data_IF_075763530210
#
_entry.id   IF_075763530210
#
_cell.length_a   1.000
_cell.length_b   1.000
_cell.length_c   1.000
_cell.angle_alpha   90.00
_cell.angle_beta   90.00
_cell.angle_gamma   90.00
#
_symmetry.space_group_name_H-M   'P 1'
#
loop_
_entity.id
_entity.type
_entity.pdbx_description
1 polymer ?
#
# COMPACT_ATOMS: atom_id res chain seq x y z
N UNK A 1 11.27 49.70 -49.48
CA UNK A 1 10.84 48.56 -48.34
C UNK A 1 9.02 49.36 -48.17
N UNK A 2 8.03 48.57 -48.33
CA UNK A 2 6.76 48.93 -48.27
C UNK A 2 6.14 48.91 -46.73
N UNK A 3 5.89 50.16 -45.97
CA UNK A 3 5.07 50.36 -44.32
C UNK A 3 4.30 49.43 -44.36
N UNK A 4 3.68 48.95 -45.36
CA UNK A 4 2.42 47.85 -45.04
C UNK A 4 3.05 46.31 -44.72
N UNK A 5 4.05 45.84 -45.77
CA UNK A 5 5.08 44.56 -44.98
C UNK A 5 5.62 45.40 -43.61
N UNK A 6 5.64 45.94 -43.51
CA UNK A 6 6.64 45.98 -42.23
C UNK A 6 5.58 46.19 -40.80
N UNK A 7 4.79 46.53 -41.40
CA UNK A 7 3.29 46.28 -39.78
C UNK A 7 3.04 44.83 -39.93
N UNK A 8 2.86 44.43 -40.76
CA UNK A 8 2.60 42.78 -40.34
C UNK A 8 3.83 41.52 -40.21
N UNK A 9 4.68 41.85 -40.52
CA UNK A 9 5.69 41.37 -39.64
C UNK A 9 6.07 41.81 -37.83
N UNK A 10 5.85 43.17 -37.66
CA UNK A 10 5.50 43.42 -36.36
C UNK A 10 4.18 42.54 -35.89
N UNK A 11 3.13 42.73 -36.31
CA UNK A 11 1.68 41.91 -36.21
C UNK A 11 2.16 40.51 -35.64
N UNK A 12 2.51 39.81 -36.45
CA UNK A 12 3.39 38.63 -36.51
C UNK A 12 4.06 38.33 -35.58
N UNK A 13 5.01 38.99 -35.35
CA UNK A 13 6.01 38.83 -33.98
C UNK A 13 5.30 39.11 -32.55
N UNK A 14 4.78 39.80 -32.59
CA UNK A 14 3.62 40.12 -31.82
C UNK A 14 3.31 38.89 -31.41
N UNK A 15 2.17 38.93 -32.66
CA UNK A 15 1.64 37.20 -32.33
C UNK A 15 2.00 36.10 -31.52
N UNK A 16 3.62 35.80 -32.29
CA UNK A 16 4.22 34.65 -31.97
C UNK A 16 4.94 34.63 -30.77
N UNK A 17 5.13 35.87 -29.75
CA UNK A 17 5.74 36.40 -28.64
C UNK A 17 4.39 36.28 -27.67
N UNK A 18 3.43 36.71 -28.18
CA UNK A 18 1.78 36.14 -26.94
C UNK A 18 1.38 35.18 -27.47
N UNK A 19 1.57 33.96 -28.27
CA UNK A 19 1.95 32.66 -28.16
C UNK A 19 2.29 31.98 -27.71
N UNK A 20 4.08 32.26 -27.50
CA UNK A 20 5.07 31.93 -26.87
C UNK A 20 5.05 31.83 -25.44
N UNK A 21 4.12 33.17 -25.01
CA UNK A 21 3.98 33.43 -23.45
C UNK A 21 2.49 32.86 -22.88
N UNK A 22 1.90 32.53 -23.01
CA UNK A 22 0.78 31.83 -23.36
C UNK A 22 1.22 30.24 -22.92
N UNK A 23 1.42 29.70 -23.97
CA UNK A 23 2.28 27.76 -23.89
C UNK A 23 3.64 28.47 -22.67
N UNK A 24 4.10 29.10 -22.21
CA UNK A 24 4.58 29.37 -21.13
C UNK A 24 3.73 29.61 -19.12
N UNK A 25 2.57 29.78 -19.69
CA UNK A 25 1.24 29.97 -19.06
C UNK A 25 0.68 28.18 -18.12
N UNK A 26 0.80 27.58 -19.23
CA UNK A 26 0.47 25.83 -18.88
C UNK A 26 0.92 25.20 -18.54
N UNK A 27 2.66 25.66 -17.72
CA UNK A 27 3.71 24.56 -17.64
C UNK A 27 2.84 25.21 -15.57
N UNK A 28 2.76 24.10 -15.63
CA UNK A 28 2.00 23.53 -14.71
C UNK A 28 2.89 23.60 -13.76
N UNK A 29 3.05 24.40 -12.53
CA UNK A 29 4.09 24.53 -11.75
C UNK A 29 4.00 23.24 -10.78
N UNK A 30 5.22 22.94 -10.87
CA UNK A 30 5.23 21.14 -10.26
C UNK A 30 4.98 21.23 -8.61
N UNK A 31 3.86 20.43 -8.59
CA UNK A 31 3.33 20.40 -6.94
C UNK A 31 4.24 18.66 -6.81
N UNK A 32 4.83 19.42 -5.51
CA UNK A 32 5.49 18.51 -4.67
C UNK A 32 4.66 17.92 -3.81
N UNK A 33 4.78 17.26 -3.80
CA UNK A 33 3.44 15.83 -3.05
C UNK A 33 4.65 15.84 -1.72
N UNK A 34 5.78 15.62 -1.44
CA UNK A 34 6.80 15.99 -0.34
C UNK A 34 5.99 17.61 0.72
N UNK A 35 4.63 17.33 1.17
CA UNK A 35 4.44 18.17 1.96
C UNK A 35 3.04 18.58 2.33
N UNK A 36 2.12 18.41 1.40
CA UNK A 36 0.84 18.79 1.44
C UNK A 36 -0.12 18.37 0.35
N UNK A 37 -1.06 17.21 0.84
CA UNK A 37 -1.80 17.09 0.17
C UNK A 37 -2.85 17.50 0.36
N UNK A 38 -3.59 18.63 -0.35
CA UNK A 38 -4.51 19.49 -0.53
C UNK A 38 -5.43 18.03 0.15
N UNK A 39 -5.85 18.87 0.95
CA UNK A 39 -6.93 17.84 1.72
C UNK A 39 -8.20 18.12 0.87
N UNK A 40 -8.92 16.77 -0.14
CA UNK A 40 -9.90 17.80 -0.90
C UNK A 40 -11.60 17.33 0.43
N UNK A 41 -11.58 16.14 0.88
CA UNK A 41 -12.43 15.39 1.86
C UNK A 41 -12.02 14.86 3.26
N UNK A 42 -12.44 15.33 4.41
CA UNK A 42 -12.65 14.58 5.37
C UNK A 42 -13.43 13.54 5.29
N UNK A 43 -12.98 12.21 4.77
CA UNK A 43 -13.77 11.17 5.24
C UNK A 43 -14.77 10.58 6.55
N UNK A 44 -13.58 11.03 7.73
CA UNK A 44 -14.20 10.67 9.17
C UNK A 44 -14.17 11.97 10.00
N UNK A 45 -15.13 12.06 10.59
CA UNK A 45 -15.51 13.11 11.79
C UNK A 45 -14.65 12.14 13.20
N UNK A 46 -13.08 12.21 12.62
CA UNK A 46 -12.71 11.81 13.89
C UNK A 46 -12.05 12.61 15.07
N UNK A 47 -11.77 12.25 16.60
CA UNK A 47 -11.79 13.22 17.33
C UNK A 47 -10.25 12.95 17.23
N UNK A 48 -9.21 14.23 17.51
CA UNK A 48 -7.64 14.24 18.06
C UNK A 48 -7.30 13.16 18.03
N UNK A 49 -6.34 12.35 17.67
CA UNK A 49 -6.15 10.87 17.76
C UNK A 49 -4.43 10.60 17.22
N UNK A 50 -3.33 9.68 17.87
CA UNK A 50 -2.21 9.93 17.42
C UNK A 50 -1.98 9.55 15.65
N UNK A 51 -3.03 8.99 15.60
CA UNK A 51 -2.99 8.07 14.11
C UNK A 51 -4.20 7.97 13.96
N UNK A 52 -4.48 8.54 12.71
CA UNK A 52 -6.04 8.01 12.36
C UNK A 52 -5.71 8.38 10.85
N UNK A 53 -6.78 7.21 10.10
CA UNK A 53 -6.44 7.39 8.81
C UNK A 53 -7.80 6.57 7.99
N UNK A 54 -7.24 6.08 6.68
CA UNK A 54 -7.79 5.67 5.70
C UNK A 54 -7.46 3.96 6.26
N UNK A 55 -7.81 3.15 5.99
CA UNK A 55 -7.71 1.93 6.25
C UNK A 55 -8.04 1.09 4.49
N UNK A 56 -8.49 1.16 3.95
CA UNK A 56 -8.42 0.68 2.64
C UNK A 56 -9.55 1.50 2.24
N UNK A 57 -9.71 1.28 0.53
CA UNK A 57 -10.48 2.29 -0.08
C UNK A 57 -10.67 0.85 -1.38
N UNK A 58 -12.34 0.86 -2.19
CA UNK A 58 -12.71 0.07 -3.05
C UNK A 58 -13.89 1.19 -3.83
N UNK A 59 -14.05 0.90 -5.09
CA UNK A 59 -15.02 1.47 -5.68
C UNK A 59 -16.39 -0.03 -6.00
N UNK A 60 -16.95 0.31 -5.54
CA UNK A 60 -18.19 -1.40 -5.43
C UNK A 60 -19.82 -0.15 -5.91
N UNK A 61 -20.59 -1.08 -6.49
CA UNK A 61 -21.81 -0.89 -6.31
C UNK A 61 -22.33 0.26 -7.12
N UNK A 62 -21.57 1.28 -7.92
CA UNK A 62 -21.49 2.75 -8.34
C UNK A 62 -20.87 3.91 -7.09
N UNK A 63 -20.62 3.27 -5.93
CA UNK A 63 -20.04 4.01 -4.65
C UNK A 63 -18.32 3.89 -4.79
N UNK A 64 -17.63 4.65 -3.79
CA UNK A 64 -16.51 4.58 -3.31
C UNK A 64 -16.64 4.25 -1.88
N UNK A 65 -16.16 3.02 -1.58
CA UNK A 65 -16.31 2.63 -0.03
C UNK A 65 -14.93 3.18 0.74
N UNK A 66 -14.91 3.57 2.22
CA UNK A 66 -13.64 4.32 2.25
C UNK A 66 -14.33 2.63 4.00
N UNK A 67 -13.21 2.30 4.44
CA UNK A 67 -13.50 1.93 5.61
C UNK A 67 -11.40 2.69 6.45
N UNK A 68 -12.29 3.28 7.43
CA UNK A 68 -10.96 4.12 8.25
C UNK A 68 -10.34 3.39 9.62
N UNK A 69 -9.17 3.47 9.87
CA UNK A 69 -8.82 2.73 11.24
C UNK A 69 -8.24 3.90 12.24
N UNK A 70 -8.04 3.92 13.29
CA UNK A 70 -7.12 4.29 14.67
C UNK A 70 -5.96 3.23 15.14
N UNK A 71 -5.32 4.37 15.21
CA UNK A 71 -4.01 3.54 15.44
C UNK A 71 -4.34 3.18 17.23
N UNK A 72 -3.49 2.70 17.75
CA UNK A 72 -3.54 1.62 18.37
C UNK A 72 -2.73 2.06 20.12
N UNK A 73 -2.94 3.29 20.04
CA UNK A 73 -2.31 3.56 21.29
C UNK A 73 -3.66 4.00 22.36
N UNK A 74 -3.79 3.51 23.18
CA UNK A 74 -5.13 3.74 24.35
C UNK A 74 -6.60 4.15 23.98
N UNK A 75 -7.06 3.35 23.74
CA UNK A 75 -8.83 3.33 23.10
C UNK A 75 -8.41 3.51 21.64
N UNK A 76 -8.40 2.57 21.03
CA UNK A 76 -8.98 2.09 19.75
C UNK A 76 -10.59 2.67 19.78
N UNK A 77 -11.36 2.70 18.48
CA UNK A 77 -12.38 2.55 17.98
C UNK A 77 -13.63 3.59 18.38
N UNK A 78 -13.30 5.12 19.27
CA UNK A 78 -14.17 5.94 18.83
C UNK A 78 -14.13 7.24 17.82
N UNK A 79 -14.84 6.76 16.62
CA UNK A 79 -15.04 7.90 15.19
C UNK A 79 -14.25 7.48 14.33
N UNK A 80 -14.15 6.13 14.26
CA UNK A 80 -13.77 5.18 12.99
C UNK A 80 -15.11 4.74 12.38
N UNK A 81 -15.32 4.10 11.02
CA UNK A 81 -16.36 3.89 10.62
C UNK A 81 -16.16 3.73 8.87
N UNK A 82 -16.85 2.40 8.64
CA UNK A 82 -16.93 2.42 7.24
C UNK A 82 -18.29 3.86 6.62
N UNK A 83 -17.29 4.39 5.63
CA UNK A 83 -18.44 5.20 4.96
C UNK A 83 -18.74 4.91 3.42
N UNK A 84 -19.71 5.22 2.59
CA UNK A 84 -19.33 5.63 1.02
C UNK A 84 -19.46 7.31 0.90
N UNK A 85 -18.73 7.90 -0.22
CA UNK A 85 -18.66 9.58 -0.42
C UNK A 85 -20.20 9.65 -0.18
N UNK A 86 -19.80 11.01 0.43
CA UNK A 86 -20.47 12.14 1.06
C UNK A 86 -21.34 11.06 2.15
N UNK A 87 -21.18 9.83 2.88
CA UNK A 87 -22.45 9.57 3.82
C UNK A 87 -21.96 8.43 4.49
N UNK A 88 -21.75 8.43 5.93
CA UNK A 88 -21.15 7.78 7.36
C UNK A 88 -22.54 6.69 7.18
N UNK A 89 -22.26 5.02 6.91
CA UNK A 89 -23.37 4.21 7.29
C UNK A 89 -23.39 3.69 9.23
N UNK A 90 -24.30 3.62 9.00
CA UNK A 90 -24.65 3.11 10.42
C UNK A 90 -23.46 2.40 11.04
N UNK A 91 -23.01 1.12 10.01
CA UNK A 91 -22.04 0.38 10.62
C UNK A 91 -20.87 0.64 11.71
N UNK A 92 -21.03 0.17 12.87
CA UNK A 92 -19.74 0.68 13.83
C UNK A 92 -18.25 -0.38 14.04
N UNK A 93 -17.70 0.71 14.05
CA UNK A 93 -16.21 -0.20 13.95
C UNK A 93 -15.53 -0.08 14.84
N UNK A 94 -15.20 -1.21 15.58
CA UNK A 94 -14.61 -0.99 16.91
C UNK A 94 -13.47 -1.53 16.62
N UNK A 95 -12.52 -1.88 15.46
CA UNK A 95 -10.95 -2.00 15.32
C UNK A 95 -10.52 -1.33 14.00
N UNK A 96 -9.18 -1.96 14.24
CA UNK A 96 -8.05 -1.60 12.96
C UNK A 96 -8.38 -1.78 11.79
N UNK A 97 -9.28 -1.25 11.00
CA UNK A 97 -9.42 -2.41 9.49
C UNK A 97 -8.56 -1.99 8.14
N UNK A 98 -7.87 -2.42 7.83
CA UNK A 98 -7.49 -2.58 6.37
C UNK A 98 -7.38 -3.26 5.02
N UNK A 99 -7.81 -3.91 5.39
CA UNK A 99 -8.48 -5.03 4.65
C UNK A 99 -9.90 -4.86 3.21
N UNK A 100 -9.67 -5.14 2.29
CA UNK A 100 -10.30 -5.20 1.28
C UNK A 100 -10.33 -6.55 0.50
N UNK A 101 -11.32 -6.98 -0.34
CA UNK A 101 -11.22 -8.13 -1.12
C UNK A 101 -12.67 -7.97 -2.05
N UNK A 102 -12.61 -7.96 -3.54
CA UNK A 102 -14.20 -8.57 -4.24
C UNK A 102 -13.74 -10.46 -4.19
N UNK A 103 -14.80 -10.84 -3.39
CA UNK A 103 -15.32 -11.92 -4.06
C UNK A 103 -16.29 -12.03 -5.24
N UNK A 104 -15.48 -11.92 -6.37
CA UNK A 104 -15.56 -12.52 -7.42
C UNK A 104 -17.20 -13.32 -7.78
N UNK A 105 -16.77 -15.07 -7.06
CA UNK A 105 -18.12 -15.68 -7.00
C UNK A 105 -19.49 -15.24 -6.28
N UNK A 106 -19.31 -14.76 -5.67
CA UNK A 106 -21.07 -14.02 -5.05
C UNK A 106 -20.87 -12.57 -4.82
N UNK A 107 -19.97 -11.97 -5.92
CA UNK A 107 -20.33 -10.72 -6.55
C UNK A 107 -19.94 -9.73 -5.43
N UNK A 108 -19.54 -9.92 -4.75
CA UNK A 108 -19.97 -9.13 -3.49
C UNK A 108 -18.07 -7.79 -2.60
N UNK A 109 -18.22 -6.89 -2.27
CA UNK A 109 -17.29 -6.45 -1.70
C UNK A 109 -16.85 -6.84 -0.16
N UNK A 110 -15.93 -7.45 0.32
CA UNK A 110 -15.45 -7.44 1.36
C UNK A 110 -14.60 -5.97 1.84
N UNK A 111 -15.00 -5.53 2.72
CA UNK A 111 -13.81 -4.34 3.40
C UNK A 111 -14.25 -4.28 4.93
N UNK A 112 -13.01 -3.96 5.66
CA UNK A 112 -13.15 -4.38 7.20
C UNK A 112 -13.84 -5.75 7.21
N UNK A 113 -14.87 -5.56 8.06
CA UNK A 113 -15.45 -7.09 8.84
C UNK A 113 -16.78 -6.81 7.47
N UNK A 114 -17.06 -6.14 7.17
CA UNK A 114 -18.00 -5.85 6.17
C UNK A 114 -18.30 -6.92 4.82
N UNK A 115 -19.32 -7.21 4.87
CA UNK A 115 -19.72 -7.54 3.11
C UNK A 115 -20.95 -6.74 2.78
N UNK A 116 -20.47 -6.27 1.50
CA UNK A 116 -21.53 -5.55 0.76
C UNK A 116 -21.66 -6.16 -0.65
N UNK A 117 -22.89 -6.19 -0.87
CA UNK A 117 -23.64 -6.41 -2.01
C UNK A 117 -23.23 -6.02 -3.07
N UNK A 118 -23.55 -6.21 -4.59
CA UNK A 118 -23.92 -5.83 -5.28
C UNK A 118 -24.98 -4.09 -5.56
N UNK A 119 -26.18 -4.29 -4.65
CA UNK A 119 -26.74 -2.93 -4.30
C UNK A 119 -26.38 -1.94 -3.54
N UNK A 120 -25.30 -2.46 -2.73
CA UNK A 120 -24.88 -1.97 -1.58
C UNK A 120 -25.43 -2.02 -0.12
N UNK A 121 -26.00 -2.99 -0.16
CA UNK A 121 -26.34 -3.74 1.10
C UNK A 121 -25.66 -4.54 1.92
N UNK A 122 -25.33 -4.16 3.20
CA UNK A 122 -23.88 -4.15 4.05
C UNK A 122 -24.47 -5.22 5.05
N UNK A 123 -23.91 -6.36 5.42
CA UNK A 123 -23.46 -7.34 6.64
C UNK A 123 -22.27 -7.41 7.13
N UNK A 124 -22.47 -7.72 8.47
CA UNK A 124 -21.24 -7.16 9.59
C UNK A 124 -21.05 -8.79 9.63
N UNK A 125 -19.66 -9.25 9.47
CA UNK A 125 -19.05 -10.39 10.06
C UNK A 125 -18.99 -10.30 11.54
N UNK A 126 -19.79 -10.79 12.76
CA UNK A 126 -19.32 -10.89 13.91
C UNK A 126 -18.13 -11.44 14.55
N UNK A 127 -17.54 -12.88 13.98
CA UNK A 127 -17.00 -13.32 14.51
C UNK A 127 -15.18 -12.57 14.07
N UNK A 128 -15.39 -11.69 13.63
CA UNK A 128 -13.72 -10.81 13.00
C UNK A 128 -13.77 -9.49 13.77
N UNK A 129 -15.01 -8.99 13.84
CA UNK A 129 -15.22 -7.50 14.28
C UNK A 129 -14.24 -6.75 15.12
N UNK A 130 -13.72 -7.65 16.22
CA UNK A 130 -13.13 -7.40 17.58
C UNK A 130 -11.94 -7.48 17.56
N UNK A 131 -11.45 -7.96 15.81
CA UNK A 131 -10.25 -7.68 15.60
C UNK A 131 -9.35 -6.82 14.86
N UNK A 132 -7.83 -6.38 14.33
CA UNK A 132 -7.62 -5.83 13.90
C UNK A 132 -7.28 -6.79 12.34
N UNK A 133 -7.77 -5.85 11.58
CA UNK A 133 -7.70 -6.65 10.16
C UNK A 133 -6.90 -6.51 8.93
N UNK A 134 -5.86 -6.99 8.94
CA UNK A 134 -4.53 -6.77 7.75
C UNK A 134 -4.92 -6.89 6.33
N UNK A 135 -5.71 -7.99 6.29
CA UNK A 135 -6.04 -8.87 5.23
C UNK A 135 -7.22 -9.80 4.68
N UNK A 136 -7.91 -10.25 3.41
CA UNK A 136 -8.82 -10.70 3.29
C UNK A 136 -8.23 -11.39 1.67
N UNK A 137 -8.78 -12.81 1.78
CA UNK A 137 -7.93 -13.39 0.76
C UNK A 137 -8.57 -14.89 0.48
N UNK A 138 -8.80 -14.97 -1.17
CA UNK A 138 -9.31 -16.05 -1.86
C UNK A 138 -8.75 -17.28 -0.51
N UNK A 139 -10.17 -18.07 -0.65
CA UNK A 139 -10.04 -19.51 -0.24
C UNK A 139 -9.23 -20.78 -0.83
N UNK A 140 -8.41 -21.36 -0.23
CA UNK A 140 -7.06 -22.22 -1.15
C UNK A 140 -7.98 -23.19 -1.56
N UNK A 141 -8.98 -23.78 -1.06
CA UNK A 141 -9.77 -25.00 -1.92
C UNK A 141 -11.05 -25.17 -2.69
N UNK A 142 -11.67 -23.73 -1.65
CA UNK A 142 -13.49 -24.12 -1.69
C UNK A 142 -13.13 -21.74 -2.02
N UNK A 143 -12.86 -21.42 -2.90
CA UNK A 143 -12.98 -19.85 -3.11
C UNK A 143 -14.39 -19.39 -3.88
N UNK A 144 -15.22 -20.80 -4.00
CA UNK A 144 -16.34 -20.31 -4.24
C UNK A 144 -17.71 -19.86 -3.13
N UNK A 145 -17.36 -20.23 -2.13
CA UNK A 145 -18.15 -19.89 -0.63
C UNK A 145 -17.36 -19.49 0.70
N UNK A 146 -16.04 -19.50 0.58
CA UNK A 146 -15.16 -19.20 1.50
C UNK A 146 -14.10 -18.22 1.41
N UNK A 147 -13.43 -17.45 2.72
CA UNK A 147 -12.12 -16.83 2.40
C UNK A 147 -11.21 -16.67 3.56
N UNK A 148 -10.38 -16.39 3.42
CA UNK A 148 -9.56 -15.79 4.54
C UNK A 148 -9.27 -14.87 5.32
N UNK A 149 -9.30 -14.51 6.31
CA UNK A 149 -9.22 -13.17 6.79
C UNK A 149 -7.76 -13.41 8.16
N UNK A 150 -6.54 -12.21 7.64
CA UNK A 150 -5.86 -12.28 8.77
C UNK A 150 -5.75 -11.06 9.71
N UNK A 151 -5.72 -11.03 10.91
CA UNK A 151 -5.55 -10.20 11.44
C UNK A 151 -4.36 -10.10 12.23
N UNK A 152 -4.31 -8.57 12.22
CA UNK A 152 -2.58 -8.16 12.45
C UNK A 152 -1.85 -8.84 13.91
N UNK A 153 -2.34 -9.37 14.70
CA UNK A 153 -1.86 -10.01 15.82
C UNK A 153 -1.92 -11.54 15.11
N UNK A 154 -2.17 -12.12 14.29
CA UNK A 154 -1.67 -12.99 13.89
C UNK A 154 -2.28 -14.38 13.72
N UNK A 155 -4.20 -14.09 14.27
CA UNK A 155 -4.88 -14.60 13.92
C UNK A 155 -5.74 -15.00 12.46
N UNK A 156 -5.53 -15.85 11.95
CA UNK A 156 -5.67 -16.61 10.85
C UNK A 156 -7.43 -17.39 10.73
N UNK A 157 -7.96 -16.88 10.30
CA UNK A 157 -9.51 -17.46 10.07
C UNK A 157 -10.00 -17.81 8.62
N UNK A 158 -11.24 -18.97 8.59
CA UNK A 158 -11.98 -19.35 7.72
C UNK A 158 -12.69 -18.49 8.22
N UNK A 159 -13.48 -17.81 7.04
CA UNK A 159 -15.08 -17.44 6.79
C UNK A 159 -15.88 -17.48 5.97
N UNK A 160 -17.40 -18.37 5.88
CA UNK A 160 -18.66 -18.60 5.26
C UNK A 160 -18.74 -17.39 4.90
N UNK A 161 -19.00 -16.99 2.85
CA UNK A 161 -19.18 -15.79 2.58
C UNK A 161 -21.22 -15.46 2.94
N UNK A 162 -21.80 -16.53 2.79
CA UNK A 162 -22.93 -17.04 3.04
C UNK A 162 -23.78 -16.38 4.15
N UNK A 163 -22.76 -17.28 5.33
CA UNK A 163 -23.34 -17.79 6.59
C UNK A 163 -22.95 -16.88 7.41
N UNK A 164 -21.87 -16.19 6.87
CA UNK A 164 -20.89 -15.43 8.27
C UNK A 164 -20.26 -16.10 9.45
N UNK A 165 -20.84 -17.74 9.45
CA UNK A 165 -20.01 -18.06 10.12
C UNK A 165 -18.45 -18.31 10.28
N UNK A 166 -17.94 -18.09 11.12
CA UNK A 166 -16.04 -18.14 11.21
C UNK A 166 -15.39 -19.25 12.20
N UNK A 167 -14.35 -19.21 11.69
CA UNK A 167 -13.51 -20.29 12.31
C UNK A 167 -11.89 -19.89 12.36
N UNK A 168 -11.57 -20.26 13.87
CA UNK A 168 -10.31 -19.74 13.76
C UNK A 168 -9.39 -21.03 13.31
N UNK A 169 -8.43 -21.13 12.25
CA UNK A 169 -7.72 -21.58 11.96
C UNK A 169 -6.81 -21.71 12.45
N UNK A 170 -5.62 -20.37 12.75
CA UNK A 170 -4.18 -20.72 13.21
C UNK A 170 -3.85 -19.63 13.99
N UNK A 171 -3.17 -19.44 14.80
CA UNK A 171 -2.55 -18.33 15.12
C UNK A 171 -0.85 -18.02 14.44
N UNK A 172 -0.92 -17.61 13.64
CA UNK A 172 0.48 -17.37 13.28
C UNK A 172 2.06 -17.06 13.43
N UNK A 173 1.82 -16.67 14.75
CA UNK A 173 2.88 -15.98 15.51
C UNK A 173 3.11 -17.57 16.58
N UNK A 174 2.69 -18.46 16.31
CA UNK A 174 2.91 -19.38 16.84
C UNK A 174 3.35 -20.55 16.03
N UNK A 175 2.78 -20.90 14.45
CA UNK A 175 2.80 -21.39 13.27
C UNK A 175 4.56 -20.51 13.01
N UNK A 176 4.91 -19.77 12.66
CA UNK A 176 6.03 -19.28 12.52
C UNK A 176 6.89 -19.03 13.33
N UNK A 177 6.86 -19.07 14.29
CA UNK A 177 7.74 -19.37 15.67
C UNK A 177 8.37 -17.82 15.65
N UNK A 178 7.73 -16.99 16.25
CA UNK A 178 8.09 -15.50 16.01
C UNK A 178 8.69 -15.40 17.35
N UNK A 179 9.62 -14.36 17.49
CA UNK A 179 10.23 -14.46 18.45
C UNK A 179 9.64 -13.77 19.55
N UNK A 180 9.48 -14.35 21.05
CA UNK A 180 9.07 -13.90 22.15
C UNK A 180 9.19 -12.28 21.85
N UNK A 181 8.08 -11.92 22.80
CA UNK A 181 8.32 -10.15 22.43
C UNK A 181 8.21 -9.76 21.55
N UNK A 182 8.32 -9.98 20.58
CA UNK A 182 8.65 -8.94 18.73
C UNK A 182 7.67 -8.51 18.84
N UNK A 183 6.14 -8.39 19.44
CA UNK A 183 5.44 -7.81 18.61
C UNK A 183 4.81 -7.88 17.75
N UNK A 184 4.71 -9.05 16.46
CA UNK A 184 4.45 -9.43 14.99
C UNK A 184 3.27 -8.78 15.06
N UNK A 185 3.34 -7.57 13.37
CA UNK A 185 2.30 -7.18 12.85
C UNK A 185 2.09 -7.82 11.40
N UNK A 186 0.99 -8.30 11.41
CA UNK A 186 0.96 -8.48 9.80
C UNK A 186 -0.17 -7.57 9.06
N UNK A 187 0.40 -7.89 7.77
CA UNK A 187 0.27 -6.42 6.94
C UNK A 187 -0.75 -6.51 5.93
N UNK A 188 -0.66 -7.86 5.33
CA UNK A 188 -0.75 -8.22 3.78
C UNK A 188 -1.20 -10.03 3.65
N UNK A 189 -1.71 -10.50 3.20
CA UNK A 189 -1.58 -11.53 2.46
C UNK A 189 -2.50 -11.83 1.09
N UNK A 190 -2.26 -13.28 0.04
CA UNK A 190 -2.70 -13.17 -0.75
C UNK A 190 -2.99 -14.52 -1.34
N UNK A 191 -3.94 -15.42 -2.08
CA UNK A 191 -3.82 -16.55 -2.49
C UNK A 191 -3.44 -16.84 -3.69
N UNK A 192 -2.62 -17.50 -4.14
CA UNK A 192 -2.63 -17.59 -5.36
C UNK A 192 -1.61 -18.63 -5.99
N UNK A 193 -2.05 -19.58 -7.36
CA UNK A 193 -0.56 -20.65 -7.66
C UNK A 193 -0.80 -21.68 -6.47
N UNK A 194 -2.32 -22.32 -6.02
CA UNK A 194 -1.82 -23.10 -5.20
C UNK A 194 -1.36 -22.77 -3.66
N UNK A 195 -1.47 -21.84 -3.25
CA UNK A 195 -0.59 -21.46 -1.98
C UNK A 195 -1.56 -20.03 -1.24
N UNK A 196 -1.15 -19.86 0.16
CA UNK A 196 -1.52 -18.44 0.72
C UNK A 196 -0.22 -17.93 0.98
N UNK A 197 -0.03 -17.02 0.63
CA UNK A 197 1.21 -16.34 1.39
C UNK A 197 0.78 -14.93 2.44
N UNK A 198 1.46 -14.97 3.73
CA UNK A 198 1.28 -13.76 4.29
C UNK A 198 2.90 -12.86 4.54
N UNK A 199 2.46 -11.72 4.96
CA UNK A 199 3.89 -11.27 5.66
C UNK A 199 3.50 -10.64 6.57
N UNK A 200 4.74 -10.29 7.50
CA UNK A 200 4.90 -9.05 8.86
C UNK A 200 5.74 -7.87 8.79
N UNK A 201 5.36 -7.03 9.39
CA UNK A 201 6.88 -6.67 10.25
C UNK A 201 6.50 -6.41 12.05
N UNK A 202 7.41 -6.21 12.68
CA UNK A 202 6.98 -6.05 13.88
C UNK A 202 7.20 -4.60 14.29
N UNK A 203 6.70 -4.23 15.59
CA UNK A 203 7.04 -2.85 16.30
C UNK A 203 7.87 -2.83 17.01
N UNK A 204 8.77 -3.92 17.51
CA UNK A 204 10.08 -3.84 18.02
C UNK A 204 11.46 -3.02 17.75
N UNK A 205 12.15 -2.13 18.87
CA UNK A 205 12.96 -1.21 18.32
C UNK A 205 14.11 -2.68 17.90
N UNK A 206 13.98 -3.60 18.08
CA UNK A 206 15.23 -4.51 17.94
C UNK A 206 14.89 -5.37 16.71
N UNK A 207 13.83 -5.51 16.19
CA UNK A 207 13.49 -5.72 14.96
C UNK A 207 14.26 -4.75 13.77
N UNK A 208 13.97 -3.49 14.11
CA UNK A 208 14.57 -2.34 13.78
C UNK A 208 16.03 -2.21 13.69
N UNK A 209 16.38 -2.49 14.48
CA UNK A 209 18.09 -2.52 14.83
C UNK A 209 18.49 -4.23 13.98
N UNK A 210 17.77 -4.92 13.35
CA UNK A 210 18.10 -6.31 13.15
C UNK A 210 18.63 -7.19 14.46
N UNK A 211 18.53 -6.80 15.65
CA UNK A 211 18.86 -7.51 16.81
C UNK A 211 17.59 -9.10 16.87
N UNK A 212 16.81 -8.66 16.26
CA UNK A 212 15.55 -9.78 16.14
C UNK A 212 15.14 -10.07 14.48
N UNK A 213 14.65 -11.50 14.58
CA UNK A 213 14.56 -11.51 12.94
C UNK A 213 12.97 -11.80 12.78
N UNK A 214 11.96 -10.59 13.77
CA UNK A 214 10.80 -10.94 13.64
C UNK A 214 10.28 -10.78 12.66
N UNK A 215 9.76 -10.29 11.37
CA UNK A 215 9.51 -9.68 10.19
C UNK A 215 9.77 -10.94 9.86
N UNK A 216 8.32 -11.48 9.14
CA UNK A 216 8.26 -12.75 8.56
C UNK A 216 7.31 -12.72 6.79
N UNK A 217 7.95 -13.10 6.02
CA UNK A 217 6.84 -13.47 4.69
C UNK A 217 6.97 -14.79 4.74
N UNK A 218 6.08 -15.37 4.62
CA UNK A 218 5.79 -16.88 4.35
C UNK A 218 4.58 -17.20 3.12
N UNK A 219 4.69 -18.79 2.91
CA UNK A 219 4.18 -19.30 2.48
C UNK A 219 2.67 -20.52 3.39
N UNK A 220 2.20 -20.84 2.54
CA UNK A 220 1.03 -22.13 3.17
C UNK A 220 0.31 -22.44 2.16
N UNK A 221 0.72 -23.89 1.72
CA UNK A 221 0.64 -25.06 0.66
C UNK A 221 -0.86 -25.95 0.77
N UNK A 222 -1.72 -25.63 2.21
CA UNK A 222 -2.63 -26.07 2.46
C UNK A 222 -2.46 -27.30 3.35
N UNK A 223 -0.72 -27.66 4.35
CA UNK A 223 -0.39 -28.73 4.48
C UNK A 223 0.15 -28.11 5.73
N UNK A 224 1.83 -27.28 5.22
CA UNK A 224 2.65 -26.86 6.12
C UNK A 224 2.72 -25.38 6.11
N UNK A 225 3.51 -24.16 6.35
CA UNK A 225 3.71 -23.26 6.77
C UNK A 225 5.21 -23.16 6.62
N UNK A 226 5.59 -22.70 5.67
CA UNK A 226 7.20 -22.51 5.13
C UNK A 226 7.53 -20.70 5.19
N UNK A 227 8.84 -20.44 5.95
CA UNK A 227 9.32 -19.31 6.25
C UNK A 227 9.92 -18.84 5.08
N UNK A 228 9.80 -17.98 4.04
CA UNK A 228 10.83 -17.39 2.69
C UNK A 228 12.09 -16.76 3.29
N UNK A 229 11.21 -15.82 4.22
CA UNK A 229 12.23 -14.82 4.48
C UNK A 229 11.86 -13.99 5.78
N UNK A 230 12.48 -13.72 6.57
CA UNK A 230 13.32 -13.15 7.98
C UNK A 230 13.49 -12.01 8.02
N UNK A 231 12.71 -10.84 7.46
CA UNK A 231 12.81 -9.33 7.03
C UNK A 231 11.62 -8.87 7.03
N UNK A 232 10.98 -7.89 7.77
CA UNK A 232 9.90 -7.46 7.34
C UNK A 232 8.91 -7.52 6.22
N UNK A 233 7.91 -7.35 6.20
CA UNK A 233 7.29 -7.32 4.70
C UNK A 233 5.92 -6.87 4.93
N UNK A 234 5.50 -5.80 4.22
CA UNK A 234 4.00 -5.12 4.51
C UNK A 234 3.45 -4.71 2.91
N UNK A 235 3.26 -5.54 2.37
CA UNK A 235 2.53 -6.22 0.70
C UNK A 235 2.94 -7.48 -0.31
N UNK A 236 1.88 -8.07 -0.02
CA UNK A 236 1.31 -9.42 -1.04
C UNK A 236 0.84 -8.73 -1.81
N UNK A 237 1.09 -9.10 -3.30
CA UNK A 237 -0.29 -8.65 -4.47
C UNK A 237 0.08 -9.34 -5.56
N UNK A 238 -0.81 -9.76 -6.44
CA UNK A 238 -0.63 -10.84 -7.52
C UNK A 238 -2.02 -9.58 -8.13
N UNK A 239 -1.71 -9.77 -9.74
CA UNK A 239 -2.94 -9.02 -10.80
C UNK A 239 -3.47 -9.98 -11.12
N UNK A 240 -4.83 -9.66 -11.79
CA UNK A 240 -5.53 -10.71 -12.16
C UNK A 240 -5.73 -11.86 -13.26
N UNK A 241 -4.65 -11.81 -14.06
CA UNK A 241 -4.19 -12.25 -15.32
C UNK A 241 -3.96 -13.59 -15.09
N UNK A 242 -4.05 -14.49 -16.12
CA UNK A 242 -3.21 -15.91 -15.92
C UNK A 242 -2.08 -15.87 -15.87
N UNK A 243 -1.11 -16.65 -15.36
CA UNK A 243 0.34 -16.46 -15.15
C UNK A 243 1.28 -15.12 -14.14
N UNK A 244 0.20 -14.16 -13.76
CA UNK A 244 0.90 -13.50 -13.41
C UNK A 244 1.80 -13.86 -11.45
N UNK A 245 2.92 -13.41 -11.44
CA UNK A 245 3.69 -13.33 -10.42
C UNK A 245 2.87 -12.96 -9.27
N UNK A 246 3.63 -13.85 -7.97
CA UNK A 246 2.93 -12.99 -6.88
C UNK A 246 3.88 -12.21 -6.23
N UNK A 247 3.90 -10.85 -5.81
CA UNK A 247 4.91 -10.20 -5.75
C UNK A 247 4.65 -9.66 -4.02
N UNK A 248 5.79 -9.95 -3.06
CA UNK A 248 5.81 -9.31 -1.95
C UNK A 248 6.90 -7.90 -1.72
N UNK A 249 6.75 -7.29 -0.95
CA UNK A 249 7.72 -5.99 -0.51
C UNK A 249 7.79 -5.56 0.78
N UNK A 250 9.04 -5.70 1.08
CA UNK A 250 9.43 -5.41 2.30
C UNK A 250 10.84 -4.29 2.28
N UNK A 251 11.08 -4.66 3.38
CA UNK A 251 12.58 -3.69 3.43
C UNK A 251 13.88 -4.53 4.50
N UNK A 252 14.85 -4.06 4.85
CA UNK A 252 15.70 -4.29 5.35
C UNK A 252 16.85 -2.61 5.45
N UNK A 253 17.65 -2.81 6.68
CA UNK A 253 18.49 -1.18 6.68
C UNK A 253 19.30 -0.89 5.36
N UNK A 254 19.54 -1.57 4.45
CA UNK A 254 19.83 -1.09 3.08
C UNK A 254 19.02 -0.91 2.14
N UNK A 255 17.93 -1.47 1.82
CA UNK A 255 17.23 -1.19 0.58
C UNK A 255 15.72 -2.12 1.13
N UNK A 256 14.87 -1.12 0.23
CA UNK A 256 13.38 -1.97 0.33
C UNK A 256 13.64 -3.67 -0.50
N UNK A 257 13.11 -4.19 -0.15
CA UNK A 257 12.83 -6.11 -0.90
C UNK A 257 11.50 -5.91 -1.84
N UNK A 258 12.02 -6.37 -3.16
CA UNK A 258 10.90 -7.65 -3.49
C UNK A 258 11.13 -8.99 -3.54
N UNK A 259 10.64 -9.51 -2.96
CA UNK A 259 10.68 -10.99 -3.36
C UNK A 259 9.28 -11.17 -4.82
N UNK A 260 9.53 -12.07 -5.97
CA UNK A 260 8.95 -12.53 -6.77
C UNK A 260 8.42 -13.77 -7.37
N UNK A 261 7.39 -14.72 -6.61
CA UNK A 261 7.08 -15.98 -7.11
C UNK A 261 6.80 -15.89 -8.71
N UNK A 262 7.80 -16.62 -9.48
CA UNK A 262 7.07 -17.25 -11.03
C UNK A 262 7.20 -18.06 -10.75
N UNK A 263 5.64 -18.53 -11.23
CA UNK A 263 5.20 -19.77 -11.74
C UNK A 263 5.32 -20.99 -12.30
N UNK A 264 5.62 -20.44 -13.55
CA UNK A 264 6.35 -21.06 -14.56
C UNK A 264 7.75 -22.39 -13.88
N UNK A 265 8.43 -21.52 -13.12
CA UNK A 265 9.50 -22.16 -12.52
C UNK A 265 9.34 -22.87 -11.35
N UNK A 266 8.58 -22.30 -10.17
CA UNK A 266 8.29 -22.11 -8.95
C UNK A 266 8.80 -21.96 -8.11
N UNK A 267 10.03 -20.71 -8.27
CA UNK A 267 11.07 -20.38 -7.53
C UNK A 267 10.66 -18.76 -7.00
N UNK A 268 11.15 -18.59 -5.84
CA UNK A 268 11.03 -16.98 -5.77
C UNK A 268 12.12 -16.17 -6.34
N UNK A 269 12.01 -15.42 -6.77
CA UNK A 269 13.38 -14.59 -7.02
C UNK A 269 13.44 -13.09 -5.66
N UNK A 270 14.60 -12.91 -5.66
CA UNK A 270 14.67 -11.56 -4.76
C UNK A 270 15.72 -10.30 -5.32
N UNK A 271 14.55 -9.24 -5.80
CA UNK A 271 15.28 -7.61 -6.01
C UNK A 271 15.35 -6.51 -5.04
N UNK A 272 16.15 -5.74 -5.16
CA UNK A 272 16.50 -4.61 -4.57
C UNK A 272 16.16 -3.71 -4.83
N UNK A 273 15.23 -2.56 -4.05
CA UNK A 273 14.99 -1.21 -4.59
C UNK A 273 15.30 -0.26 -3.83
N UNK A 274 15.29 1.35 -4.19
CA UNK A 274 15.76 1.94 -3.74
C UNK A 274 15.00 2.78 -2.40
N UNK A 275 15.20 3.14 -1.31
CA UNK A 275 14.41 4.36 -0.22
C UNK A 275 14.27 5.32 -0.80
N UNK A 276 13.27 5.96 -0.47
CA UNK A 276 13.23 7.41 -0.72
C UNK A 276 13.90 8.64 1.01
N UNK A 277 13.22 7.36 1.70
CA UNK A 277 13.47 7.75 2.96
C UNK A 277 13.77 6.20 4.21
N UNK A 278 14.52 6.78 4.95
CA UNK A 278 14.55 5.69 6.16
C UNK A 278 13.44 6.23 6.83
N UNK A 279 12.78 6.93 7.12
CA UNK A 279 11.95 7.38 8.24
C UNK A 279 11.05 6.13 8.16
N UNK A 280 10.38 5.62 7.17
CA UNK A 280 9.71 4.39 7.22
C UNK A 280 9.96 3.62 7.75
N UNK A 281 11.19 2.78 7.99
CA UNK A 281 11.72 1.77 8.49
C UNK A 281 11.69 1.95 9.98
N UNK A 282 11.31 2.88 10.61
CA UNK A 282 10.77 3.35 11.77
C UNK A 282 9.39 2.35 12.10
N UNK A 283 9.63 1.72 13.29
CA UNK A 283 8.62 0.86 14.01
C UNK A 283 7.32 1.58 13.91
N UNK A 284 7.52 2.68 15.01
CA UNK A 284 6.27 3.70 14.33
C UNK A 284 5.86 4.32 13.40
N UNK A 285 6.63 4.25 12.40
CA UNK A 285 6.30 5.05 11.37
C UNK A 285 6.10 4.20 10.04
N UNK A 286 6.14 3.04 10.10
CA UNK A 286 5.99 2.38 8.99
C UNK A 286 5.14 2.28 8.11
N UNK A 287 5.49 2.92 7.16
CA UNK A 287 4.31 2.59 5.89
C UNK A 287 3.86 1.42 5.36
N UNK A 288 2.73 1.67 4.90
CA UNK A 288 2.11 0.26 4.58
C UNK A 288 2.19 0.37 2.69
N UNK A 289 3.42 -0.35 2.57
CA UNK A 289 3.54 -0.79 0.88
C UNK A 289 2.08 -1.48 0.12
N UNK A 290 1.67 -0.67 -0.50
CA UNK A 290 0.88 -1.42 -1.64
C UNK A 290 0.98 -0.95 -3.40
N UNK A 291 0.29 -2.21 -3.83
CA UNK A 291 0.77 -2.54 -5.26
C UNK A 291 -0.93 -2.86 -6.00
N UNK A 292 -1.31 -1.63 -6.67
CA UNK A 292 -2.85 -2.03 -6.70
C UNK A 292 -2.82 -1.34 -8.53
N UNK A 293 -3.75 -2.38 -9.81
CA UNK A 293 -4.37 -1.91 -10.62
C UNK A 293 -4.86 -0.71 -10.47
N UNK A 294 -4.56 0.59 -11.19
CA UNK A 294 -5.05 1.85 -11.04
C UNK A 294 -5.23 1.60 -12.37
N UNK A 295 -5.52 1.39 -13.40
CA UNK A 295 -5.55 1.49 -14.85
C UNK A 295 -5.55 -0.20 -15.34
N UNK A 296 -6.29 -0.37 -16.59
CA UNK A 296 -6.21 -1.55 -17.19
C UNK A 296 -4.75 -1.83 -17.37
N UNK A 297 -4.42 -2.82 -16.72
CA UNK A 297 -3.02 -3.47 -17.11
C UNK A 297 -1.73 -2.51 -16.84
N UNK A 298 -2.33 -1.33 -15.88
CA UNK A 298 -1.33 -0.55 -15.23
C UNK A 298 -1.25 -0.60 -13.98
N UNK A 299 -0.13 -1.36 -13.33
CA UNK A 299 0.10 -1.24 -11.80
C UNK A 299 0.87 -0.27 -11.11
N UNK A 300 0.57 0.27 -10.08
CA UNK A 300 1.30 0.94 -9.28
C UNK A 300 1.90 0.60 -8.00
N UNK A 301 2.96 1.31 -7.43
CA UNK A 301 3.41 0.50 -5.93
C UNK A 301 3.92 2.16 -5.25
N UNK A 302 3.25 1.83 -4.32
CA UNK A 302 4.07 2.79 -2.84
C UNK A 302 5.17 2.00 -2.33
N UNK A 303 6.34 2.33 -2.39
CA UNK A 303 7.02 1.25 -1.81
C UNK A 303 8.16 2.75 -0.89
N UNK A 304 8.32 2.91 0.97
CA UNK A 304 9.24 3.60 1.57
C UNK A 304 9.78 5.16 0.56
N UNK A 305 8.12 5.68 0.24
CA UNK A 305 8.37 6.85 0.01
C UNK A 305 8.66 7.21 -1.56
N UNK A 306 8.40 6.15 -2.10
CA UNK A 306 8.44 6.02 -3.64
C UNK A 306 7.50 5.46 -4.45
N UNK A 307 6.77 6.22 -5.58
CA UNK A 307 5.84 5.85 -6.17
C UNK A 307 6.53 4.78 -7.67
N UNK A 308 6.51 3.42 -7.92
CA UNK A 308 6.73 2.78 -8.83
C UNK A 308 5.59 2.61 -9.83
N UNK A 309 5.53 2.54 -11.29
CA UNK A 309 4.91 1.72 -12.02
C UNK A 309 5.67 0.89 -12.36
N UNK A 310 5.19 -0.43 -11.98
CA UNK A 310 5.20 -1.65 -12.01
C UNK A 310 4.68 -2.20 -13.61
N UNK A 311 5.26 -3.26 -14.24
CA UNK A 311 5.18 -4.37 -14.97
C UNK A 311 4.68 -5.35 -14.22
N UNK A 312 3.44 -6.13 -14.69
CA UNK A 312 3.14 -7.85 -13.79
C UNK A 312 3.27 -8.50 -14.72
N UNK A 313 3.79 -8.40 -16.05
CA UNK A 313 4.70 -9.35 -16.96
C UNK A 313 5.19 -9.78 -16.89
N UNK A 314 5.72 -11.18 -16.90
CA UNK A 314 7.25 -11.82 -16.77
C UNK A 314 7.88 -12.28 -18.23
N UNK A 315 9.25 -11.76 -18.09
CA UNK A 315 9.63 -12.05 -19.71
C UNK A 315 11.37 -13.12 -18.91
N UNK A 316 11.55 -13.94 -19.74
CA UNK A 316 12.80 -14.68 -19.54
C UNK A 316 12.32 -14.91 -18.11
N UNK A 317 11.57 -15.84 -17.24
CA UNK A 317 11.43 -15.68 -15.65
C UNK A 317 12.12 -14.54 -15.18
N UNK A 318 11.95 -13.72 -15.21
CA UNK A 318 12.02 -12.44 -14.40
C UNK A 318 11.22 -11.29 -14.39
N UNK A 319 10.65 -10.22 -13.70
CA UNK A 319 9.97 -9.29 -13.40
C UNK A 319 10.42 -7.90 -14.13
N UNK A 320 10.07 -7.58 -15.36
CA UNK A 320 10.51 -6.46 -15.93
C UNK A 320 9.28 -5.23 -16.02
N UNK A 321 9.60 -4.16 -16.40
CA UNK A 321 9.29 -2.66 -16.44
C UNK A 321 9.27 -1.73 -14.91
N UNK A 322 9.96 -2.06 -14.15
CA UNK A 322 10.05 -1.62 -12.96
C UNK A 322 10.72 -0.21 -13.22
N UNK A 323 9.65 1.07 -12.87
CA UNK A 323 10.34 2.44 -13.00
C UNK A 323 9.70 3.38 -11.85
N UNK A 324 10.15 4.23 -10.95
CA UNK A 324 10.00 5.07 -10.19
C UNK A 324 9.72 6.02 -11.05
N UNK A 325 8.51 6.52 -10.39
CA UNK A 325 7.99 7.67 -10.86
C UNK A 325 8.15 8.98 -10.37
N UNK A 326 7.93 9.03 -8.77
CA UNK A 326 8.07 10.45 -8.00
C UNK A 326 8.18 9.63 -6.37
N UNK A 327 9.16 10.66 -5.77
CA UNK A 327 9.39 10.85 -4.12
C UNK A 327 8.58 11.14 -3.31
N UNK A 328 7.46 11.06 -2.28
CA UNK A 328 6.84 11.30 -0.98
C UNK A 328 7.43 10.82 0.18
N UNK A 329 6.44 11.97 0.75
CA UNK A 329 6.98 11.85 2.46
C UNK A 329 5.60 11.25 3.19
N UNK A 330 4.89 10.68 2.39
CA UNK A 330 3.23 9.91 3.14
C UNK A 330 3.11 8.60 3.45
N UNK A 331 2.64 8.40 4.57
CA UNK A 331 1.98 7.12 4.19
C UNK A 331 0.52 7.35 3.69
N UNK A 332 0.40 6.36 2.51
CA UNK A 332 -0.65 6.02 2.05
C UNK A 332 -1.32 4.63 2.36
N UNK A 333 -1.96 4.44 2.89
CA UNK A 333 -2.62 3.22 3.18
C UNK A 333 -3.67 2.68 2.31
N UNK A 334 -4.10 3.07 1.00
CA UNK A 334 -4.44 2.07 -0.14
C UNK A 334 -4.77 3.57 -0.83
N UNK A 335 -4.91 3.16 -2.24
CA UNK A 335 -5.59 3.60 -3.32
C UNK A 335 -6.53 2.84 -4.55
N UNK A 336 -7.25 3.87 -5.35
CA UNK A 336 -7.79 2.74 -6.32
C UNK A 336 -7.97 4.05 -7.23
N UNK A 337 -8.39 3.29 -8.24
CA UNK A 337 -9.50 3.68 -9.81
C UNK A 337 -10.94 4.01 -9.57
N UNK A 338 -11.58 5.22 -9.03
CA UNK A 338 -12.53 5.31 -9.33
C UNK A 338 -13.36 6.66 -10.08
N UNK A 339 -14.10 6.60 -11.14
CA UNK A 339 -15.01 7.49 -12.04
C UNK A 339 -13.32 8.14 -12.89
N UNK A 340 -12.28 7.04 -13.46
CA UNK A 340 -11.28 7.81 -14.15
C UNK A 340 -10.44 8.96 -13.75
N UNK A 341 -10.24 8.57 -12.34
CA UNK A 341 -9.62 9.05 -11.83
C UNK A 341 -8.65 8.07 -10.44
N UNK A 342 -7.23 8.48 -9.97
CA UNK A 342 -7.00 8.09 -9.03
C UNK A 342 -7.38 8.52 -7.60
N UNK A 343 -7.29 7.77 -6.41
CA UNK A 343 -8.43 8.37 -5.34
C UNK A 343 -7.09 7.53 -4.42
N UNK A 344 -6.30 8.56 -3.79
CA UNK A 344 -5.14 7.86 -2.21
C UNK A 344 -5.81 8.18 -1.14
N UNK A 345 -5.66 7.42 -0.20
CA UNK A 345 -5.93 7.53 1.06
C UNK A 345 -5.21 8.55 1.70
N UNK A 346 -4.76 9.61 2.13
CA UNK A 346 -3.69 10.25 3.07
C UNK A 346 -3.97 9.58 4.47
N UNK A 347 -2.72 9.33 5.16
CA UNK A 347 -2.35 9.53 6.42
C UNK A 347 -1.57 9.90 7.20
N UNK A 348 -1.45 10.04 8.23
CA UNK A 348 -0.39 11.06 8.67
C UNK A 348 -0.31 10.71 10.32
N UNK A 349 0.66 9.85 10.06
CA UNK A 349 1.48 9.76 11.46
C UNK A 349 1.59 11.06 12.73
N UNK A 350 1.12 10.86 13.27
CA UNK A 350 1.67 11.98 14.59
C UNK A 350 1.39 11.66 15.64
N UNK A 351 2.98 11.27 16.16
CA UNK A 351 2.72 10.41 17.43
C UNK A 351 2.27 11.40 18.63
N UNK A 352 1.46 10.53 19.49
CA UNK A 352 0.34 11.15 20.83
C UNK A 352 1.07 11.64 21.68
N UNK A 353 2.45 10.60 22.12
CA UNK A 353 3.32 11.17 23.27
C UNK A 353 4.02 12.75 23.06
N UNK A 354 3.84 12.94 21.67
CA UNK A 354 4.09 14.63 21.55
C UNK A 354 2.80 15.45 21.09
N UNK A 355 1.05 14.86 21.66
CA UNK A 355 0.17 15.49 21.49
C UNK A 355 0.38 16.93 21.97
N UNK A 356 -1.29 17.76 21.81
CA UNK A 356 -1.56 18.65 22.71
C UNK A 356 -1.05 19.45 23.74
N UNK A 357 -1.07 18.27 24.90
CA UNK A 357 -0.73 18.30 26.10
C UNK A 357 1.27 18.42 26.44
N UNK A 358 1.91 17.72 24.90
CA UNK A 358 3.46 18.44 25.01
C UNK A 358 3.65 19.46 23.60
N UNK A 359 2.66 20.54 23.83
CA UNK A 359 2.97 21.44 22.67
C UNK A 359 3.18 21.44 20.86
N UNK A 360 2.54 19.76 20.59
CA UNK A 360 2.59 19.76 19.43
C UNK A 360 0.95 20.24 18.98
N UNK A 361 0.74 21.39 18.12
CA UNK A 361 -0.40 21.41 17.35
C UNK A 361 -1.19 20.83 16.57
N UNK A 362 -0.33 19.68 16.35
CA UNK A 362 -0.69 18.88 15.05
C UNK A 362 -1.23 18.00 15.29
N UNK A 363 -0.68 17.05 16.84
CA UNK A 363 -1.35 15.76 17.31
C UNK A 363 -2.48 15.65 17.46
N UNK A 364 -2.68 14.36 16.72
CA UNK A 364 -4.19 14.34 16.78
C UNK A 364 -5.11 14.92 16.01
N UNK A 365 -5.01 15.76 14.86
CA UNK A 365 -5.47 16.44 13.79
C UNK A 365 -6.18 15.19 13.07
N UNK A 366 -7.39 14.95 12.33
CA UNK A 366 -7.56 13.90 11.52
C UNK A 366 -7.04 13.79 10.55
N UNK A 367 -6.59 12.48 10.28
CA UNK A 367 -5.61 12.35 8.90
C UNK A 367 -6.59 11.53 7.94
N UNK A 368 -7.76 11.48 7.84
CA UNK A 368 -8.31 10.56 7.00
C UNK A 368 -9.04 11.37 6.02
N UNK A 369 -8.21 11.82 4.99
CA UNK A 369 -8.09 12.64 4.39
C UNK A 369 -8.35 11.81 2.73
N UNK A 370 -8.85 12.06 1.42
CA UNK A 370 -8.61 11.71 0.46
C UNK A 370 -8.39 12.70 -0.72
N UNK A 371 -7.11 12.08 -1.98
CA UNK A 371 -6.74 13.24 -2.30
C UNK A 371 -7.39 12.06 -4.30
N UNK A 372 -8.01 13.06 -5.15
CA UNK A 372 -8.19 13.02 -6.01
C UNK A 372 -7.40 13.67 -7.35
N UNK A 373 -7.13 12.97 -8.09
CA UNK A 373 -6.44 13.11 -9.32
C UNK A 373 -6.03 11.88 -10.40
N UNK A 374 -4.99 12.71 -11.71
CA UNK A 374 -4.90 11.22 -12.45
C UNK A 374 -3.61 10.42 -12.28
N UNK A 375 -3.39 9.75 -12.52
CA UNK A 375 -2.23 8.78 -12.51
C UNK A 375 -1.14 9.50 -12.97
N UNK A 376 -1.22 10.27 -14.24
CA UNK A 376 -0.35 10.65 -15.13
C UNK A 376 -0.13 12.06 -14.29
N UNK A 377 -0.79 12.59 -13.41
CA UNK A 377 -0.24 13.78 -12.09
C UNK A 377 1.09 13.51 -11.16
N UNK A 378 1.36 12.34 -10.94
CA UNK A 378 2.41 11.86 -10.32
C UNK A 378 3.86 12.01 -11.12
N UNK A 379 3.71 11.80 -12.41
CA UNK A 379 5.11 12.06 -13.30
C UNK A 379 5.46 13.52 -13.09
N UNK A 380 4.26 14.56 -12.91
CA UNK A 380 4.80 16.16 -12.45
C UNK A 380 4.89 16.66 -10.80
N UNK A 381 4.91 15.53 -10.22
CA UNK A 381 5.59 15.31 -9.11
C UNK A 381 7.00 15.53 -8.28
N UNK A 382 7.85 15.73 -9.32
CA UNK A 382 9.31 16.02 -9.17
C UNK A 382 9.92 14.59 -9.37
N UNK A 383 11.17 14.83 -9.83
CA UNK A 383 12.23 13.61 -10.01
C UNK A 383 11.98 12.76 -8.43
N UNK A 384 12.20 11.45 -9.11
CA UNK A 384 12.42 10.26 -8.05
C UNK A 384 13.75 10.47 -7.59
N UNK A 385 13.96 10.24 -6.09
CA UNK A 385 14.95 10.12 -5.11
C UNK A 385 14.98 9.43 -4.59
N UNK A 386 16.64 8.15 -4.44
CA UNK A 386 16.49 7.35 -3.39
C UNK A 386 18.15 6.67 -3.29
N UNK A 387 18.19 6.02 -2.27
CA UNK A 387 19.43 5.12 -1.39
C UNK A 387 19.44 4.13 -1.30
N UNK A 388 20.35 3.67 -1.12
CA UNK A 388 20.06 1.91 -0.80
C UNK A 388 21.24 1.09 -1.03
N UNK A 389 21.55 -0.51 -0.38
CA UNK A 389 22.49 -0.83 -0.52
C UNK A 389 21.79 -2.58 -0.89
N UNK A 390 22.83 -3.57 -1.30
CA UNK A 390 22.88 -4.64 -1.52
C UNK A 390 22.83 -5.56 -0.71
N UNK A 391 23.67 -5.13 0.00
CA UNK A 391 23.31 -6.47 1.74
C UNK A 391 22.94 -5.63 3.04
N UNK A 392 22.67 -6.59 3.14
CA UNK A 392 22.20 -5.98 5.08
C UNK A 392 21.72 -7.10 5.79
N UNK A 393 22.76 -7.66 6.60
CA UNK A 393 22.97 -9.06 7.28
C UNK A 393 22.76 -10.52 6.43
N UNK A 394 22.68 -10.19 5.28
CA UNK A 394 22.73 -11.15 4.22
C UNK A 394 24.57 -11.78 4.15
N UNK A 395 24.40 -13.30 4.09
CA UNK A 395 25.49 -13.78 3.91
C UNK A 395 26.41 -13.45 2.40
N UNK A 396 27.74 -13.21 2.50
CA UNK A 396 27.89 -12.75 1.61
C UNK A 396 29.00 -13.96 1.33
N UNK A 397 28.97 -14.56 0.20
CA UNK A 397 29.87 -15.70 -0.68
C UNK A 397 30.61 -15.26 -1.63
N UNK A 398 31.78 -15.40 -1.77
CA UNK A 398 32.88 -15.07 -2.68
C UNK A 398 32.39 -15.43 -4.13
N UNK A 399 32.45 -15.30 -5.16
CA UNK A 399 31.63 -15.48 -6.44
C UNK A 399 30.35 -15.75 -6.39
N UNK A 400 29.19 -15.68 -5.84
CA UNK A 400 28.12 -15.08 -6.15
C UNK A 400 28.06 -13.74 -6.26
N UNK A 401 26.69 -13.33 -6.89
CA UNK A 401 26.63 -11.77 -7.10
C UNK A 401 25.36 -11.64 -6.37
N UNK A 402 25.25 -10.20 -5.49
CA UNK A 402 24.18 -9.87 -4.93
C UNK A 402 23.20 -9.61 -5.83
N UNK A 403 21.60 -9.40 -4.99
CA UNK A 403 20.40 -9.47 -5.56
C UNK A 403 20.59 -8.81 -6.56
N UNK A 404 19.72 -8.39 -8.09
CA UNK A 404 19.70 -7.17 -8.88
C UNK A 404 19.30 -5.96 -7.64
N UNK A 405 19.84 -4.80 -8.09
CA UNK A 405 19.12 -3.88 -7.79
C UNK A 405 18.76 -2.93 -8.80
N UNK A 406 18.15 -2.36 -8.39
CA UNK A 406 17.33 -1.61 -9.66
C UNK A 406 18.30 0.18 -9.81
N UNK A 407 18.76 0.52 -10.89
CA UNK A 407 19.55 2.05 -11.29
C UNK A 407 18.68 2.37 -12.28
N UNK A 408 17.55 1.74 -12.64
CA UNK A 408 17.19 2.61 -14.11
C UNK A 408 16.12 3.78 -13.87
N UNK A 409 15.87 4.67 -14.22
CA UNK A 409 14.81 5.90 -13.90
C UNK A 409 15.35 6.86 -12.98
N UNK A 410 16.80 6.88 -12.69
CA UNK A 410 17.10 7.42 -11.74
C UNK A 410 18.11 8.28 -12.87
N UNK A 411 18.01 9.88 -12.64
CA UNK A 411 18.62 10.94 -13.92
C UNK A 411 20.09 10.47 -13.72
N UNK A 412 20.69 10.79 -12.01
CA UNK A 412 21.56 10.85 -11.85
C UNK A 412 22.22 9.46 -10.47
N UNK A 413 23.11 8.83 -10.82
CA UNK A 413 23.60 7.81 -10.05
C UNK A 413 24.77 8.16 -9.23
N UNK A 414 25.12 7.53 -7.88
CA UNK A 414 26.26 7.84 -7.29
C UNK A 414 26.98 6.14 -6.58
N UNK A 415 27.64 5.60 -6.69
CA UNK A 415 28.09 4.60 -5.71
C UNK A 415 29.10 4.95 -5.13
N UNK A 416 29.31 4.64 -3.90
CA UNK A 416 30.35 4.89 -2.76
C UNK A 416 31.01 3.36 -2.09
#
# INVERSE_FOLDING_TARGET
>A
MNFRKMKNCILLIVSACLFVNTLKLYAQDKTNVSGVYPHLAMVADQTPRTEAGTGALFPWANRLWVITYVAHFSGTGSGTGLYEINDKRPESVVGTYANRFLHGPTNQLIIGPHIIDHNGNVRTIEGVINHRLAATMAHLTDPANKVYFLAMEGQFFEVDVHTLETKLLFNLCDELKEPKGSKPHFKSGFTRHGKVVVCNNSYSVKDYNEEWKAGRLAEWDGKNWTVLEEKPFTEVWSASHFGAPIIATGWDNASAIMKVFIPKIKEWKRYRLPKASKTFDETSCTEWFRIREVETERAMMDCHGLFYEIGFHLYADQLWAIRPVCSHLRIIPDYCSWKGMLVMGGNQATPMKFGPADGNPLAGQPQAGLWFGKTDDLWSWGKPTGEGGVWSNDDVIAGMPSDPYLLYGFTKKSFH
#
